data_IF_128382425734
#
_entry.id   IF_128382425734
#
_cell.length_a   1.000
_cell.length_b   1.000
_cell.length_c   1.000
_cell.angle_alpha   90.00
_cell.angle_beta   90.00
_cell.angle_gamma   90.00
#
_symmetry.space_group_name_H-M   'P 1'
#
loop_
_entity.id
_entity.type
_entity.pdbx_description
1 polymer ?
#
# COMPACT_ATOMS: atom_id res chain seq x y z
N UNK A 1 23.87 -10.64 -13.42
CA UNK A 1 22.80 -9.77 -13.98
C UNK A 1 23.59 -8.66 -13.07
N UNK A 2 24.12 -8.56 -12.10
CA UNK A 2 24.94 -7.95 -10.87
C UNK A 2 26.06 -7.08 -11.47
N UNK A 3 26.62 -7.58 -11.94
CA UNK A 3 27.79 -6.86 -12.69
C UNK A 3 27.58 -5.62 -14.31
N UNK A 4 25.92 -5.44 -13.96
CA UNK A 4 25.43 -3.95 -15.08
C UNK A 4 24.71 -2.94 -14.95
N UNK A 5 24.97 -2.76 -13.28
CA UNK A 5 24.94 -1.68 -12.37
C UNK A 5 26.14 -0.76 -12.46
N UNK A 6 26.19 -0.10 -13.37
CA UNK A 6 27.24 1.00 -13.46
C UNK A 6 26.58 1.90 -12.15
N UNK A 7 27.31 1.96 -10.74
CA UNK A 7 26.45 3.06 -10.04
C UNK A 7 26.27 4.21 -10.26
N UNK A 8 26.88 4.41 -11.31
CA UNK A 8 26.47 6.51 -12.14
C UNK A 8 24.90 6.37 -12.56
N UNK A 9 24.24 5.51 -12.71
CA UNK A 9 22.96 5.36 -13.48
C UNK A 9 21.31 5.35 -12.79
N UNK A 10 21.60 5.29 -11.51
CA UNK A 10 20.36 5.26 -10.68
C UNK A 10 20.18 6.83 -9.92
N UNK A 11 18.79 6.97 -9.83
CA UNK A 11 19.10 8.22 -8.51
C UNK A 11 17.80 7.67 -7.99
N UNK A 12 17.74 8.20 -6.51
CA UNK A 12 16.41 8.40 -5.63
C UNK A 12 16.12 10.27 -5.19
N UNK A 13 14.94 10.15 -6.04
CA UNK A 13 14.32 11.64 -5.89
C UNK A 13 13.33 11.89 -4.31
N UNK A 14 13.62 11.98 -3.42
CA UNK A 14 12.67 12.16 -2.12
C UNK A 14 12.15 13.52 -1.83
N UNK A 15 11.41 13.21 -1.37
CA UNK A 15 10.32 14.40 -1.18
C UNK A 15 9.44 14.24 0.16
N UNK A 16 9.90 14.99 1.20
CA UNK A 16 9.47 14.92 2.53
C UNK A 16 9.29 16.50 3.23
N UNK A 17 8.06 17.25 2.96
CA UNK A 17 7.61 18.42 3.53
C UNK A 17 7.81 18.56 4.87
N UNK A 18 7.79 17.49 5.89
CA UNK A 18 7.90 18.18 7.22
C UNK A 18 9.06 18.44 7.41
N UNK A 19 9.66 19.86 8.35
CA UNK A 19 11.20 20.32 8.41
C UNK A 19 12.13 18.99 9.44
N UNK A 20 11.43 18.55 9.96
CA UNK A 20 12.16 17.54 11.41
C UNK A 20 12.73 16.14 10.41
N UNK A 21 11.61 15.32 10.08
CA UNK A 21 11.82 14.67 9.08
C UNK A 21 12.66 14.80 7.65
N UNK A 22 12.75 15.86 7.44
CA UNK A 22 13.65 16.48 6.06
C UNK A 22 14.84 16.20 6.92
N UNK A 23 14.89 17.11 8.29
CA UNK A 23 16.66 17.24 8.27
C UNK A 23 17.27 16.13 8.74
N UNK A 24 16.33 14.96 9.44
CA UNK A 24 17.10 13.99 9.42
C UNK A 24 17.04 12.94 8.51
N UNK A 25 16.39 12.56 7.73
CA UNK A 25 16.87 11.99 6.52
C UNK A 25 18.36 13.00 5.40
N UNK A 26 18.24 14.02 5.71
CA UNK A 26 19.47 14.39 4.95
C UNK A 26 20.58 14.47 5.83
N UNK A 27 20.45 14.61 7.15
CA UNK A 27 21.70 13.89 7.94
C UNK A 27 21.58 12.34 7.75
N UNK A 28 20.64 11.32 7.52
CA UNK A 28 21.39 10.02 7.49
C UNK A 28 21.80 9.86 5.95
N UNK A 29 21.15 10.74 4.94
CA UNK A 29 21.78 10.30 3.87
C UNK A 29 23.21 10.59 3.17
N UNK A 30 23.25 12.00 3.99
CA UNK A 30 24.97 12.85 4.00
C UNK A 30 24.12 12.96 2.74
N UNK A 31 25.89 12.69 1.92
CA UNK A 31 26.32 13.45 0.75
C UNK A 31 26.24 12.37 -0.42
N UNK A 32 25.26 11.10 -0.68
CA UNK A 32 25.12 10.56 -1.16
C UNK A 32 24.76 11.39 -2.75
N UNK A 33 25.78 10.60 -3.59
CA UNK A 33 25.80 12.22 -4.76
C UNK A 33 23.94 11.55 -5.98
N UNK A 34 23.90 10.15 -5.71
CA UNK A 34 22.84 9.65 -6.10
C UNK A 34 21.24 9.99 -5.60
N UNK A 35 21.13 10.46 -4.15
CA UNK A 35 19.67 10.87 -3.53
C UNK A 35 19.71 12.35 -3.62
N UNK A 36 18.82 12.52 -4.04
CA UNK A 36 18.24 14.16 -4.29
C UNK A 36 17.12 13.84 -3.23
N UNK A 37 17.15 14.86 -2.37
CA UNK A 37 16.13 15.46 -1.22
C UNK A 37 15.58 16.64 -1.63
N UNK A 38 14.14 16.94 -1.41
CA UNK A 38 13.36 17.95 -1.46
C UNK A 38 12.27 18.18 -0.42
N UNK A 39 12.47 19.12 0.19
CA UNK A 39 11.61 19.72 1.69
C UNK A 39 10.62 20.08 0.41
N UNK A 40 9.75 19.42 0.00
CA UNK A 40 8.16 20.02 -0.66
C UNK A 40 7.60 18.63 -0.83
N UNK A 41 6.22 18.94 -1.06
CA UNK A 41 5.01 17.44 -0.88
C UNK A 41 5.20 17.91 -2.52
N UNK A 42 4.42 16.59 -2.77
CA UNK A 42 3.73 16.26 -4.26
C UNK A 42 2.70 16.50 -3.70
N UNK A 43 1.81 17.25 -4.72
CA UNK A 43 0.29 17.08 -5.48
C UNK A 43 -0.02 16.58 -6.58
N UNK A 44 -1.02 16.63 -6.89
CA UNK A 44 -1.90 16.80 -8.08
C UNK A 44 -1.56 18.22 -9.03
N UNK A 45 -1.37 19.30 -8.40
CA UNK A 45 -0.74 20.73 -9.38
C UNK A 45 -0.06 21.64 -8.36
N UNK A 46 0.73 22.12 -9.32
CA UNK A 46 1.31 23.33 -8.99
C UNK A 46 1.15 24.29 -8.33
N UNK A 47 1.36 24.35 -6.85
CA UNK A 47 1.29 25.57 -6.27
C UNK A 47 2.07 26.82 -5.73
N UNK A 48 2.33 27.46 -6.41
CA UNK A 48 3.37 28.52 -6.09
C UNK A 48 3.04 29.65 -4.67
N UNK A 49 4.21 30.04 -3.61
CA UNK A 49 3.38 31.05 -3.08
C UNK A 49 4.17 31.56 -3.86
N UNK A 50 3.63 32.91 -3.69
CA UNK A 50 4.06 34.26 -4.39
C UNK A 50 3.84 34.69 -2.97
N UNK A 51 5.10 35.91 -2.51
CA UNK A 51 5.58 36.31 -1.56
C UNK A 51 4.37 37.54 -1.57
N UNK A 52 3.40 37.51 -1.25
CA UNK A 52 2.55 38.56 -1.18
C UNK A 52 3.13 40.08 -0.16
N UNK A 53 4.51 40.50 -1.30
CA UNK A 53 4.86 41.67 -1.13
C UNK A 53 4.85 42.67 -1.87
N UNK A 54 3.98 42.99 -2.70
CA UNK A 54 3.63 44.21 -3.48
C UNK A 54 1.82 44.61 -3.39
N UNK A 55 2.37 46.17 -2.66
CA UNK A 55 1.36 46.27 -2.62
C UNK A 55 0.56 46.80 -4.28
N UNK A 56 -0.41 46.53 -4.54
CA UNK A 56 -1.11 46.92 -5.90
C UNK A 56 -0.85 46.09 -7.20
N UNK A 57 -0.39 44.91 -6.89
CA UNK A 57 -0.18 43.80 -7.67
C UNK A 57 -2.03 42.77 -7.81
N UNK A 58 -2.16 42.92 -8.74
CA UNK A 58 -3.57 41.69 -9.05
C UNK A 58 -3.51 40.59 -8.05
N UNK A 59 -4.55 40.20 -7.01
CA UNK A 59 -4.80 38.82 -6.75
C UNK A 59 -4.78 37.68 -6.96
N UNK A 60 -3.47 37.63 -7.55
CA UNK A 60 -3.30 35.61 -8.07
C UNK A 60 -3.79 35.17 -6.67
N UNK A 61 -4.67 34.75 -6.73
CA UNK A 61 -4.90 33.91 -5.39
C UNK A 61 -3.67 32.55 -5.18
N UNK A 62 -2.25 32.75 -4.72
CA UNK A 62 -1.48 31.98 -4.50
C UNK A 62 -2.52 30.78 -3.19
N UNK A 63 -2.62 30.10 -4.18
CA UNK A 63 -3.37 28.79 -3.40
C UNK A 63 -2.36 28.07 -2.60
N UNK A 64 -2.06 28.56 -1.16
CA UNK A 64 -0.61 27.42 -0.82
C UNK A 64 -1.35 26.03 0.27
N UNK A 65 -0.52 25.17 -0.13
CA UNK A 65 -1.26 23.77 0.36
C UNK A 65 -0.88 23.93 2.16
N UNK A 66 -1.79 23.88 2.88
CA UNK A 66 -1.70 23.66 4.33
C UNK A 66 -1.35 21.93 4.21
N UNK A 67 0.12 22.10 4.96
CA UNK A 67 0.50 20.69 5.88
C UNK A 67 0.22 20.47 7.81
N UNK A 68 -0.17 19.79 7.88
CA UNK A 68 -0.70 19.65 9.07
C UNK A 68 0.37 18.49 9.92
N UNK A 69 0.53 18.36 10.86
CA UNK A 69 0.81 17.55 11.52
C UNK A 69 -0.04 16.68 12.30
N UNK A 70 -0.40 15.46 12.38
CA UNK A 70 -1.18 14.73 13.51
C UNK A 70 -0.46 14.59 14.84
N UNK A 71 -1.63 15.48 15.95
CA UNK A 71 -1.56 15.51 16.75
C UNK A 71 -1.14 14.35 17.87
N UNK A 72 -0.11 14.93 19.07
CA UNK A 72 0.47 13.20 19.22
C UNK A 72 1.86 12.65 18.83
N UNK A 73 1.95 13.25 17.17
CA UNK A 73 2.75 12.18 16.53
C UNK A 73 3.91 13.75 16.56
N UNK A 74 3.74 14.65 16.58
CA UNK A 74 5.28 15.99 16.31
C UNK A 74 5.31 16.12 15.00
N UNK A 75 6.55 16.44 14.85
CA UNK A 75 6.64 16.78 13.23
C UNK A 75 6.94 16.06 12.51
N UNK A 76 7.01 14.25 13.23
CA UNK A 76 7.04 13.18 12.16
C UNK A 76 5.59 12.60 11.37
N UNK A 77 4.63 13.09 10.74
CA UNK A 77 4.02 13.19 10.26
C UNK A 77 3.96 14.56 9.68
N UNK A 78 3.70 14.38 8.44
CA UNK A 78 2.88 15.78 7.48
C UNK A 78 1.73 15.34 6.23
N UNK A 79 1.11 15.54 6.06
CA UNK A 79 0.17 15.22 5.70
C UNK A 79 -0.79 16.64 4.81
N UNK A 80 -1.08 16.93 3.51
CA UNK A 80 -1.65 17.86 2.64
C UNK A 80 -2.92 17.67 3.27
N UNK A 81 -3.29 16.55 3.77
CA UNK A 81 -5.62 16.13 3.98
C UNK A 81 -5.19 16.83 5.64
N UNK A 82 -6.57 17.59 5.74
CA UNK A 82 -6.70 17.65 6.98
C UNK A 82 -7.07 16.81 7.97
N UNK A 83 -5.53 16.62 9.23
CA UNK A 83 -5.93 15.34 10.14
C UNK A 83 -7.37 15.20 10.65
N UNK A 84 -8.06 14.15 10.08
CA UNK A 84 -9.75 13.99 10.44
C UNK A 84 -9.58 14.07 11.90
N UNK A 85 -10.44 15.31 12.67
CA UNK A 85 -10.49 15.44 13.80
C UNK A 85 -9.39 16.71 14.69
N UNK A 86 -9.01 17.09 13.46
CA UNK A 86 -8.25 18.02 14.44
C UNK A 86 -8.22 19.40 13.59
N UNK A 87 -9.03 20.43 14.25
CA UNK A 87 -9.08 21.96 13.89
C UNK A 87 -7.94 22.46 14.57
N UNK A 88 -7.09 22.00 14.02
CA UNK A 88 -4.82 22.87 14.72
C UNK A 88 -5.30 23.85 13.37
N UNK A 89 -5.34 24.86 14.21
CA UNK A 89 -4.90 26.32 13.06
C UNK A 89 -3.47 26.64 12.77
N UNK A 90 -2.86 25.61 13.34
CA UNK A 90 -1.65 25.41 13.12
C UNK A 90 -0.56 24.88 11.53
N UNK A 91 -1.67 24.85 10.59
CA UNK A 91 -0.79 24.70 9.54
C UNK A 91 0.07 25.24 8.62
N UNK A 92 1.33 24.30 8.36
CA UNK A 92 2.09 25.90 7.35
C UNK A 92 1.88 25.47 6.07
N UNK A 93 2.17 26.45 5.88
CA UNK A 93 1.58 26.67 4.31
C UNK A 93 3.30 26.27 3.66
N UNK A 94 2.97 25.31 2.25
CA UNK A 94 4.46 24.93 1.72
C UNK A 94 3.78 25.15 0.10
N UNK A 95 4.94 25.40 -0.22
CA UNK A 95 4.79 24.95 -2.08
C UNK A 95 4.82 23.55 -2.36
N UNK A 96 3.57 23.36 -3.32
CA UNK A 96 3.53 21.71 -3.22
C UNK A 96 4.18 21.90 -5.03
N UNK A 97 4.60 20.46 -5.67
CA UNK A 97 4.77 20.03 -7.04
C UNK A 97 3.91 19.18 -7.37
N UNK A 98 4.03 18.75 -8.84
CA UNK A 98 3.92 17.65 -9.09
C UNK A 98 5.33 16.70 -9.77
N UNK A 99 5.33 15.76 -9.62
CA UNK A 99 6.18 14.59 -9.84
C UNK A 99 6.13 15.19 -11.54
N UNK A 100 5.52 15.62 -12.29
CA UNK A 100 5.91 15.57 -13.92
C UNK A 100 6.45 16.82 -13.65
N UNK A 101 6.33 17.82 -13.00
CA UNK A 101 7.06 19.12 -13.36
C UNK A 101 8.53 18.95 -12.79
N UNK A 102 8.67 18.02 -11.70
CA UNK A 102 9.70 17.89 -10.94
C UNK A 102 10.60 17.04 -11.94
N UNK A 103 10.14 16.26 -12.74
CA UNK A 103 10.86 15.16 -13.78
C UNK A 103 11.78 16.45 -14.74
N UNK A 104 10.66 16.74 -15.58
CA UNK A 104 10.62 17.71 -16.07
C UNK A 104 12.05 19.06 -16.17
N UNK A 105 11.83 19.82 -14.68
CA UNK A 105 12.69 20.44 -14.36
C UNK A 105 14.23 19.83 -13.91
N UNK A 106 14.25 18.97 -13.99
CA UNK A 106 15.82 17.93 -13.97
C UNK A 106 16.18 17.64 -15.30
N UNK A 107 15.34 17.45 -16.23
CA UNK A 107 15.64 17.02 -17.82
C UNK A 107 15.36 15.19 -16.87
N UNK A 108 14.67 14.74 -16.63
CA UNK A 108 14.49 13.15 -16.18
C UNK A 108 13.08 13.10 -17.19
N UNK A 109 11.92 13.78 -17.74
CA UNK A 109 11.07 13.89 -17.79
C UNK A 109 10.74 12.59 -19.32
N UNK A 110 11.87 11.98 -19.80
CA UNK A 110 11.85 10.83 -20.05
C UNK A 110 12.44 10.22 -19.91
N UNK A 111 12.85 9.88 -18.88
CA UNK A 111 13.48 8.48 -18.10
C UNK A 111 12.13 7.67 -17.14
N UNK A 112 12.68 6.43 -17.13
CA UNK A 112 11.99 5.57 -16.54
C UNK A 112 11.80 5.67 -15.06
N UNK A 113 10.69 6.07 -14.23
CA UNK A 113 10.76 5.82 -12.82
C UNK A 113 10.79 4.47 -12.23
N UNK A 114 11.71 3.82 -12.14
CA UNK A 114 11.33 1.96 -11.87
C UNK A 114 10.41 1.88 -11.05
N UNK A 115 10.79 2.70 -9.80
CA UNK A 115 10.03 2.47 -8.43
C UNK A 115 9.00 3.87 -7.96
N UNK A 116 8.03 4.02 -7.94
CA UNK A 116 7.25 5.26 -6.99
C UNK A 116 6.62 4.70 -5.62
N UNK A 117 7.66 5.13 -4.85
CA UNK A 117 6.98 4.63 -3.47
C UNK A 117 6.16 6.20 -2.95
N UNK A 118 4.79 5.53 -2.59
CA UNK A 118 3.99 6.50 -2.00
C UNK A 118 3.10 6.86 -0.63
N UNK A 119 3.32 7.42 0.03
CA UNK A 119 3.12 7.00 1.77
C UNK A 119 3.31 8.82 2.34
N UNK A 120 1.92 9.12 2.32
CA UNK A 120 1.30 10.66 2.33
C UNK A 120 -0.07 11.22 2.52
N UNK A 121 -0.05 9.90 3.74
CA UNK A 121 -1.22 9.80 4.82
C UNK A 121 -2.63 10.15 4.12
N UNK A 122 -2.67 9.73 3.30
CA UNK A 122 -4.39 9.97 2.13
C UNK A 122 -4.46 10.65 1.36
N UNK A 123 -3.16 11.63 1.18
CA UNK A 123 -2.92 12.19 -0.19
C UNK A 123 -2.58 11.36 -1.45
N UNK A 124 -2.29 10.33 -1.15
CA UNK A 124 -1.77 9.27 -2.42
C UNK A 124 -2.10 9.00 -3.59
N UNK A 125 -3.69 9.20 -3.76
CA UNK A 125 -4.15 9.79 -5.35
C UNK A 125 -4.04 10.87 -6.21
N UNK A 126 -3.99 12.00 -5.36
CA UNK A 126 -3.38 13.73 -6.06
C UNK A 126 -1.69 13.60 -6.20
N UNK A 127 -0.61 12.47 -5.49
CA UNK A 127 0.48 12.40 -6.14
C UNK A 127 0.44 11.42 -6.93
N UNK A 128 -0.57 10.56 -7.09
CA UNK A 128 -0.77 9.75 -8.92
C UNK A 128 -1.05 10.48 -9.91
N UNK A 129 -2.38 11.57 -10.03
CA UNK A 129 -2.52 12.40 -10.56
C UNK A 129 -1.11 13.36 -10.67
N UNK A 130 -0.65 14.03 -9.96
CA UNK A 130 0.65 14.64 -10.01
C UNK A 130 1.75 14.28 -11.30
N UNK A 131 1.71 12.82 -11.31
CA UNK A 131 2.82 11.80 -12.14
C UNK A 131 1.52 11.16 -13.31
N UNK A 132 0.83 11.90 -13.77
CA UNK A 132 -0.43 11.38 -14.40
C UNK A 132 0.60 10.84 -16.23
N UNK A 133 1.80 12.24 -16.25
CA UNK A 133 2.26 11.99 -17.37
C UNK A 133 3.09 10.52 -17.88
N UNK A 134 3.61 10.83 -16.55
CA UNK A 134 4.60 9.70 -16.55
C UNK A 134 4.15 7.82 -16.73
N UNK A 135 3.02 8.07 -15.99
CA UNK A 135 2.19 6.63 -15.45
C UNK A 135 1.65 6.42 -16.90
N UNK A 136 0.67 7.69 -17.34
CA UNK A 136 -0.29 7.05 -18.72
C UNK A 136 1.26 6.56 -19.84
N UNK A 137 2.45 7.48 -19.99
CA UNK A 137 3.48 6.97 -20.52
C UNK A 137 3.95 5.80 -20.67
N UNK A 138 3.31 4.92 -19.62
CA UNK A 138 3.87 3.37 -18.88
C UNK A 138 5.75 4.07 -18.66
N UNK A 139 6.19 4.94 -18.27
CA UNK A 139 6.98 5.06 -17.62
C UNK A 139 7.70 4.81 -16.11
N UNK A 140 6.50 4.21 -15.43
CA UNK A 140 6.14 3.95 -13.75
C UNK A 140 6.03 2.36 -13.91
N UNK A 141 6.61 1.82 -14.12
CA UNK A 141 6.35 0.03 -13.99
C UNK A 141 5.80 -0.42 -13.00
N UNK A 142 6.21 0.12 -11.87
CA UNK A 142 5.64 -0.27 -10.41
C UNK A 142 5.45 0.82 -9.39
N UNK A 143 4.74 0.81 -8.48
CA UNK A 143 4.03 1.68 -7.67
C UNK A 143 3.64 0.73 -6.47
N UNK A 144 4.49 1.54 -5.57
CA UNK A 144 4.19 0.90 -3.82
C UNK A 144 3.23 1.91 -3.12
N UNK A 145 2.04 1.90 -2.66
CA UNK A 145 0.84 2.76 -2.11
C UNK A 145 0.94 2.35 -0.70
N UNK A 146 0.84 3.02 0.20
CA UNK A 146 0.25 2.82 1.70
C UNK A 146 -1.39 3.14 1.81
N UNK A 147 -1.72 2.10 1.71
CA UNK A 147 -3.66 2.15 1.92
C UNK A 147 -3.68 1.94 3.39
N UNK A 148 -4.32 3.10 4.00
CA UNK A 148 -4.68 3.07 5.26
C UNK A 148 -5.94 3.77 5.75
N UNK A 149 -5.99 4.16 7.12
CA UNK A 149 -7.39 4.36 7.74
C UNK A 149 -7.35 6.14 7.51
N UNK A 150 -6.30 6.92 7.31
CA UNK A 150 -6.11 8.24 6.69
C UNK A 150 -6.98 8.30 4.89
N UNK A 151 -7.10 6.97 4.22
CA UNK A 151 -7.04 7.19 3.15
C UNK A 151 -8.13 8.10 2.47
N UNK A 152 -9.95 8.35 3.26
CA UNK A 152 -10.64 8.91 3.22
C UNK A 152 -11.47 9.47 4.85
N UNK A 153 -12.26 10.19 4.91
CA UNK A 153 -13.00 10.76 6.20
C UNK A 153 -13.49 10.20 6.87
N UNK A 154 -14.67 9.25 5.75
CA UNK A 154 -15.30 7.82 6.40
C UNK A 154 -14.59 6.90 6.29
N UNK A 155 -13.99 6.39 5.96
CA UNK A 155 -12.73 5.42 6.52
C UNK A 155 -12.38 5.12 8.07
N UNK A 156 -11.67 6.88 8.37
CA UNK A 156 -11.41 7.50 9.42
C UNK A 156 -12.21 7.62 10.30
N UNK A 157 -13.56 8.37 10.16
CA UNK A 157 -14.30 8.14 11.02
C UNK A 157 -14.41 6.71 11.62
N UNK A 158 -15.14 5.55 10.91
CA UNK A 158 -14.84 4.47 11.35
C UNK A 158 -13.85 3.26 12.09
N UNK A 159 -12.71 4.04 11.85
CA UNK A 159 -11.72 3.31 12.34
C UNK A 159 -11.05 4.00 13.84
N UNK A 160 -11.66 5.61 13.86
CA UNK A 160 -10.78 6.36 14.84
C UNK A 160 -11.99 6.78 16.17
N UNK A 161 -13.31 6.77 15.59
CA UNK A 161 -14.52 7.17 16.47
C UNK A 161 -14.84 5.79 17.80
N UNK A 162 -14.08 6.22 18.93
CA UNK A 162 -13.88 5.60 20.00
C UNK A 162 -15.47 5.11 20.58
N UNK A 163 -16.90 5.80 20.32
CA UNK A 163 -17.89 5.48 20.67
C UNK A 163 -18.98 5.74 19.63
N UNK A 164 -18.54 5.48 18.00
CA UNK A 164 -19.15 4.96 17.28
C UNK A 164 -19.88 4.20 16.87
N UNK A 165 -21.34 3.45 17.24
CA UNK A 165 -21.97 2.19 16.99
C UNK A 165 -21.55 2.09 15.76
N UNK A 166 -21.66 2.99 14.65
CA UNK A 166 -21.07 2.48 12.99
C UNK A 166 -20.23 1.66 13.38
N UNK A 167 -19.56 0.50 13.16
CA UNK A 167 -17.87 -0.21 13.25
C UNK A 167 -17.71 0.15 12.17
N UNK A 168 -18.33 0.04 10.91
CA UNK A 168 -17.98 0.28 9.40
C UNK A 168 -18.20 1.40 8.49
N UNK A 169 -17.68 1.69 7.54
CA UNK A 169 -17.58 2.81 6.97
C UNK A 169 -18.09 2.26 5.41
N UNK A 170 -19.12 2.91 4.94
CA UNK A 170 -20.07 2.42 3.37
C UNK A 170 -19.96 1.77 2.94
N UNK A 171 -20.36 0.90 2.16
CA UNK A 171 -19.72 -0.38 0.69
C UNK A 171 -19.00 0.57 0.06
N UNK A 172 -17.75 0.02 -0.39
CA UNK A 172 -16.96 0.39 -1.40
C UNK A 172 -17.20 1.45 -2.28
N UNK A 173 -19.04 0.75 -3.21
CA UNK A 173 -19.68 1.51 -3.87
C UNK A 173 -20.03 2.68 -3.19
N UNK A 174 -20.36 2.91 -2.48
CA UNK A 174 -20.73 4.16 -1.80
C UNK A 174 -19.73 5.05 -0.99
N UNK A 175 -18.63 4.39 -1.33
CA UNK A 175 -17.49 5.59 -0.16
C UNK A 175 -17.04 6.12 -0.67
N UNK A 176 -18.11 7.81 -0.48
CA UNK A 176 -16.97 9.22 -1.40
C UNK A 176 -15.51 9.21 -0.89
N UNK A 177 -14.53 9.67 -1.40
CA UNK A 177 -13.43 10.22 -1.53
C UNK A 177 -12.82 8.82 -2.33
N UNK A 178 -11.34 9.38 -2.02
CA UNK A 178 -10.23 7.97 -1.92
C UNK A 178 -10.81 6.82 -1.33
N UNK A 179 -10.62 5.42 -2.23
CA UNK A 179 -10.26 4.44 -1.50
C UNK A 179 -9.85 3.00 -2.46
N UNK A 180 -9.67 2.18 -1.67
CA UNK A 180 -8.94 0.68 -2.74
C UNK A 180 -9.73 0.47 -4.06
N UNK A 181 -10.91 0.70 -3.13
CA UNK A 181 -11.72 0.15 -4.61
C UNK A 181 -11.38 1.79 -5.97
N UNK A 182 -11.76 2.56 -5.54
CA UNK A 182 -11.33 3.80 -6.28
C UNK A 182 -9.86 3.76 -7.00
N UNK A 183 -8.74 3.31 -6.20
CA UNK A 183 -7.72 3.41 -6.44
C UNK A 183 -7.13 2.42 -7.79
N UNK A 184 -7.77 0.80 -7.20
CA UNK A 184 -7.78 0.14 -7.96
C UNK A 184 -8.61 0.25 -9.64
N UNK A 185 -9.69 0.42 -9.50
CA UNK A 185 -10.32 1.27 -11.00
C UNK A 185 -9.54 1.90 -11.48
N UNK A 186 -8.92 2.88 -11.07
CA UNK A 186 -8.46 4.23 -11.40
C UNK A 186 -6.60 3.68 -12.27
N UNK A 187 -6.25 2.44 -11.72
CA UNK A 187 -4.99 1.66 -12.10
C UNK A 187 -5.65 0.92 -12.77
N UNK A 188 -6.84 0.14 -13.22
CA UNK A 188 -6.98 -0.86 -13.63
C UNK A 188 -7.16 -0.23 -15.66
N UNK A 189 -7.55 0.74 -15.02
CA UNK A 189 -7.63 1.88 -16.32
C UNK A 189 -6.66 2.77 -16.96
N UNK A 190 -5.79 2.28 -16.12
CA UNK A 190 -4.28 2.70 -16.56
C UNK A 190 -3.55 1.27 -16.98
N UNK A 191 -3.48 0.50 -17.16
CA UNK A 191 -3.30 -0.57 -17.30
C UNK A 191 -2.40 -1.30 -16.37
N UNK A 192 -2.94 -0.99 -14.89
CA UNK A 192 -1.85 -2.00 -13.64
C UNK A 192 -2.92 -3.15 -13.61
N UNK A 193 -1.90 -3.48 -12.92
CA UNK A 193 -2.64 -4.92 -11.92
C UNK A 193 -2.74 -4.43 -10.54
N UNK A 194 -3.13 -4.30 -9.39
CA UNK A 194 -3.26 -3.71 -8.13
C UNK A 194 -3.06 -5.32 -7.25
N UNK A 195 -2.23 -4.93 -5.96
CA UNK A 195 -2.08 -6.14 -5.52
C UNK A 195 -2.09 -5.37 -3.67
N UNK A 196 -2.71 -6.47 -2.93
CA UNK A 196 -2.24 -6.09 -1.27
C UNK A 196 -0.72 -7.26 -1.42
N UNK A 197 0.12 -6.18 -0.49
CA UNK A 197 1.23 -6.78 -0.04
C UNK A 197 1.16 -7.11 1.36
N UNK A 198 1.24 -8.63 1.19
CA UNK A 198 1.69 -9.50 2.72
C UNK A 198 2.92 -9.86 2.44
N UNK A 199 3.22 -10.74 4.09
CA UNK A 199 4.42 -11.37 4.21
C UNK A 199 3.69 -12.55 4.51
N UNK A 200 3.83 -13.79 3.49
CA UNK A 200 3.86 -15.42 3.92
C UNK A 200 4.89 -16.20 4.68
N UNK A 201 5.61 -17.22 4.83
CA UNK A 201 5.94 -17.94 5.57
C UNK A 201 7.54 -17.84 5.05
N UNK A 202 8.20 -17.63 6.12
CA UNK A 202 9.56 -17.35 5.82
C UNK A 202 9.91 -16.34 5.11
N UNK A 203 9.05 -14.91 5.48
CA UNK A 203 9.84 -13.74 4.88
C UNK A 203 9.22 -13.95 3.56
N UNK A 204 8.93 -14.49 2.70
CA UNK A 204 8.77 -14.22 1.43
C UNK A 204 7.47 -13.05 1.34
N UNK A 205 7.68 -12.15 -0.20
CA UNK A 205 6.59 -11.77 0.38
C UNK A 205 5.21 -11.94 -0.43
N UNK A 206 4.05 -11.72 -0.59
CA UNK A 206 2.76 -12.52 -0.47
C UNK A 206 2.16 -11.08 -1.71
N UNK A 207 1.20 -11.61 -2.70
CA UNK A 207 0.74 -10.65 -3.37
C UNK A 207 -1.07 -11.18 -3.69
N UNK A 208 -1.75 -10.47 -2.79
CA UNK A 208 -2.91 -10.71 -3.18
C UNK A 208 -3.90 -10.20 -4.04
N UNK A 209 -4.23 -10.73 -5.25
CA UNK A 209 -4.67 -9.32 -6.26
C UNK A 209 -5.89 -8.68 -5.81
N UNK A 210 -6.22 -7.64 -6.14
CA UNK A 210 -7.41 -6.25 -6.05
C UNK A 210 -7.85 -5.87 -7.45
N UNK A 211 -7.57 -6.50 -8.00
CA UNK A 211 -7.81 -5.73 -9.43
C UNK A 211 -9.26 -6.60 -10.39
N UNK A 212 -9.93 -5.54 -10.56
CA UNK A 212 -11.09 -5.95 -11.42
C UNK A 212 -11.82 -7.16 -11.21
N UNK A 213 -12.06 -7.95 -11.81
CA UNK A 213 -12.72 -9.52 -11.63
C UNK A 213 -12.27 -10.20 -10.02
N UNK A 214 -10.98 -9.94 -10.03
CA UNK A 214 -10.76 -10.39 -8.45
C UNK A 214 -10.93 -9.33 -7.41
N UNK A 215 -11.56 -8.09 -7.56
CA UNK A 215 -11.76 -7.55 -6.71
C UNK A 215 -13.18 -8.38 -5.44
N UNK A 216 -12.94 -8.42 -4.26
CA UNK A 216 -14.27 -8.37 -3.44
C UNK A 216 -14.26 -6.97 -2.98
N UNK A 217 -15.49 -6.79 -2.30
CA UNK A 217 -15.62 -5.75 -0.84
C UNK A 217 -15.07 -5.77 -0.38
N UNK A 218 -14.57 -7.27 0.59
CA UNK A 218 -13.97 -7.63 1.46
C UNK A 218 -12.40 -7.15 1.43
N UNK A 219 -11.98 -6.89 0.53
CA UNK A 219 -10.55 -6.17 0.31
C UNK A 219 -10.10 -5.03 0.86
N UNK A 220 -11.49 -4.18 0.53
CA UNK A 220 -11.54 -2.58 1.45
C UNK A 220 -11.15 -2.69 3.14
N UNK A 221 -10.25 -3.35 3.34
CA UNK A 221 -9.86 -3.60 4.84
C UNK A 221 -9.88 -3.13 5.93
N UNK A 222 -9.47 -1.73 5.49
CA UNK A 222 -9.77 -0.58 6.55
C UNK A 222 -11.11 0.07 6.84
N UNK A 223 -12.18 -0.40 5.81
CA UNK A 223 -13.44 0.11 6.14
C UNK A 223 -14.35 -0.74 7.51
N UNK A 224 -13.88 -1.36 8.01
CA UNK A 224 -14.50 -1.87 8.88
C UNK A 224 -13.72 -2.69 10.44
N UNK A 225 -13.80 -1.43 11.60
CA UNK A 225 -13.28 -1.71 12.80
C UNK A 225 -13.13 -3.48 13.37
N UNK A 226 -14.77 -3.78 13.27
CA UNK A 226 -15.07 -5.13 13.61
C UNK A 226 -14.28 -6.33 12.68
N UNK A 227 -13.68 -5.83 11.05
CA UNK A 227 -12.93 -7.41 10.49
C UNK A 227 -11.54 -7.49 11.65
N UNK A 228 -10.79 -6.65 12.05
CA UNK A 228 -10.32 -6.58 12.75
C UNK A 228 -10.35 -7.21 14.43
N UNK A 229 -11.17 -7.38 14.36
CA UNK A 229 -11.66 -8.06 15.79
C UNK A 229 -12.27 -8.91 15.76
N UNK A 230 -11.81 -10.47 16.63
CA UNK A 230 -12.92 -11.31 16.99
C UNK A 230 -13.80 -10.98 17.74
N UNK A 231 -14.79 -11.76 17.83
CA UNK A 231 -15.93 -11.26 18.74
C UNK A 231 -15.67 -11.14 19.80
N UNK A 232 -14.74 -11.95 20.32
CA UNK A 232 -14.24 -11.78 22.15
C UNK A 232 -13.49 -10.75 21.93
N UNK A 233 -13.13 -9.75 20.99
CA UNK A 233 -11.76 -8.70 21.04
C UNK A 233 -10.67 -9.16 21.13
N UNK A 234 -10.11 -10.67 21.42
CA UNK A 234 -8.84 -10.92 21.23
C UNK A 234 -7.74 -11.39 20.26
N UNK A 235 -9.12 -11.60 19.38
CA UNK A 235 -8.12 -12.30 17.87
C UNK A 235 -8.34 -11.76 16.31
N UNK A 236 -7.48 -10.59 15.88
CA UNK A 236 -6.96 -11.10 15.01
C UNK A 236 -5.50 -10.56 15.29
N UNK A 237 -4.32 -11.50 14.91
CA UNK A 237 -2.97 -11.06 15.26
C UNK A 237 -2.90 -9.61 13.48
N UNK A 238 -3.43 -8.96 13.88
CA UNK A 238 -3.13 -7.76 13.04
C UNK A 238 -1.73 -6.84 13.24
N UNK A 239 -0.95 -7.03 11.99
CA UNK A 239 0.42 -6.83 12.60
C UNK A 239 0.66 -4.74 12.54
N UNK A 240 -0.41 -3.90 12.36
CA UNK A 240 -0.78 -2.98 12.97
C UNK A 240 -1.00 -2.57 14.22
N UNK A 241 0.03 -2.04 15.07
CA UNK A 241 0.04 -1.45 16.44
C UNK A 241 -1.11 -1.81 17.23
N UNK A 242 -1.54 -1.89 17.99
CA UNK A 242 -2.46 -1.68 19.45
C UNK A 242 -2.11 -0.80 20.41
N UNK A 243 -2.88 0.02 20.56
CA UNK A 243 -2.55 0.32 22.63
C UNK A 243 -4.14 0.39 22.50
N UNK A 244 -4.69 -0.28 23.85
CA UNK A 244 -5.90 -0.29 24.11
C UNK A 244 -6.64 1.15 24.26
N UNK A 245 -6.05 2.22 24.87
CA UNK A 245 -6.44 3.55 25.08
C UNK A 245 -6.70 3.99 23.55
N UNK A 246 -6.29 4.20 22.36
CA UNK A 246 -6.08 3.95 21.11
C UNK A 246 -7.40 3.89 20.11
N UNK A 247 -7.66 4.63 19.23
CA UNK A 247 -8.19 4.29 17.65
C UNK A 247 -7.38 2.69 17.54
N UNK A 248 -8.28 1.73 16.57
CA UNK A 248 -7.63 1.34 15.59
C UNK A 248 -6.61 1.91 14.25
N UNK A 249 -5.21 1.19 14.38
CA UNK A 249 -5.04 1.60 13.02
C UNK A 249 -4.96 0.63 12.38
N UNK A 250 -4.89 1.66 10.39
CA UNK A 250 -5.21 0.53 9.35
C UNK A 250 -4.23 0.79 8.15
N UNK A 251 -3.16 -0.01 7.91
CA UNK A 251 -1.94 0.45 6.89
C UNK A 251 -2.35 -0.56 6.22
N UNK A 252 -1.77 -0.99 4.98
CA UNK A 252 -1.67 -2.05 4.37
C UNK A 252 -0.98 -1.42 3.02
N UNK A 253 0.52 -2.11 2.48
CA UNK A 253 1.45 -1.75 1.66
C UNK A 253 -0.17 -2.17 0.32
N UNK A 254 0.01 -1.22 -0.63
CA UNK A 254 -0.68 -2.03 -2.15
C UNK A 254 0.17 -1.31 -2.97
N UNK A 255 0.43 -2.71 -3.99
CA UNK A 255 1.24 -2.92 -5.10
C UNK A 255 0.56 -2.61 -6.41
N UNK A 256 0.42 -1.51 -7.55
CA UNK A 256 0.40 -1.47 -8.80
C UNK A 256 1.41 -1.84 -9.51
N UNK A 257 1.18 -2.62 -10.57
CA UNK A 257 2.12 -3.22 -11.28
C UNK A 257 1.49 -2.87 -12.54
N UNK A 258 2.54 -2.37 -13.75
CA UNK A 258 2.38 -2.37 -15.18
C UNK A 258 2.11 -3.43 -15.95
N UNK A 259 1.07 -3.81 -16.33
CA UNK A 259 0.47 -5.31 -17.07
C UNK A 259 1.76 -4.88 -18.51
N UNK A 260 2.09 -4.06 -19.25
CA UNK A 260 2.70 -4.04 -19.86
C UNK A 260 3.97 -2.46 -19.63
N UNK A 261 4.79 -3.19 -19.06
CA UNK A 261 6.10 -2.15 -18.94
C UNK A 261 7.06 -2.24 -20.54
N UNK A 262 8.09 -0.71 -20.13
CA UNK A 262 8.65 -0.92 -21.22
C UNK A 262 9.69 -1.75 -21.38
N UNK A 263 10.17 -2.12 -20.31
CA UNK A 263 10.93 -3.70 -19.93
C UNK A 263 10.11 -4.62 -19.14
N UNK A 264 9.66 -5.63 -20.19
CA UNK A 264 9.00 -6.58 -20.01
C UNK A 264 9.69 -7.74 -18.70
N UNK A 265 10.69 -8.22 -18.52
CA UNK A 265 11.57 -8.66 -18.05
C UNK A 265 11.66 -8.31 -16.38
N UNK A 266 11.22 -6.73 -16.14
CA UNK A 266 10.79 -6.56 -14.96
C UNK A 266 9.65 -6.91 -13.98
N UNK A 267 8.95 -7.14 -14.84
CA UNK A 267 7.05 -7.73 -14.33
C UNK A 267 7.54 -9.24 -14.14
N UNK A 268 7.80 -9.82 -14.84
CA UNK A 268 8.68 -11.12 -14.93
C UNK A 268 9.07 -11.54 -13.87
N UNK A 269 9.87 -10.89 -13.16
CA UNK A 269 11.38 -11.36 -12.45
C UNK A 269 10.36 -10.99 -10.81
N UNK A 270 9.83 -9.85 -10.20
CA UNK A 270 8.61 -9.75 -10.15
C UNK A 270 8.18 -10.72 -9.81
N UNK A 271 7.21 -11.02 -9.98
CA UNK A 271 6.28 -11.95 -10.47
C UNK A 271 6.83 -13.79 -10.12
N UNK A 272 7.92 -13.84 -10.97
CA UNK A 272 8.86 -15.10 -9.83
C UNK A 272 9.41 -15.00 -8.65
N UNK A 273 10.17 -13.86 -7.77
CA UNK A 273 10.23 -13.22 -7.12
C UNK A 273 9.27 -13.61 -5.64
N UNK A 274 8.24 -12.93 -5.99
CA UNK A 274 6.84 -12.93 -5.56
C UNK A 274 6.75 -14.21 -5.28
N UNK A 275 6.29 -14.97 -3.82
CA UNK A 275 5.75 -16.56 -3.97
C UNK A 275 4.30 -16.18 -4.05
N UNK A 276 4.10 -16.41 -4.71
CA UNK A 276 2.66 -16.82 -5.08
C UNK A 276 3.32 -18.41 -4.54
N UNK A 277 1.80 -18.65 -3.69
CA UNK A 277 2.50 -20.20 -3.29
C UNK A 277 1.90 -21.25 -3.93
N UNK A 278 2.81 -22.14 -4.12
CA UNK A 278 3.07 -23.09 -5.06
C UNK A 278 1.71 -23.79 -5.10
N UNK A 279 0.50 -23.85 -3.43
CA UNK A 279 -0.62 -24.56 -3.42
C UNK A 279 -1.69 -23.23 -3.48
N UNK A 280 -1.39 -21.89 -3.96
CA UNK A 280 -2.13 -20.95 -3.93
C UNK A 280 -2.78 -20.56 -5.02
N UNK A 281 -2.47 -20.88 -6.62
CA UNK A 281 -2.48 -20.61 -7.52
C UNK A 281 -2.30 -22.30 -8.51
N UNK A 282 -3.72 -22.39 -8.68
CA UNK A 282 -4.29 -23.31 -9.75
C UNK A 282 -4.72 -22.37 -10.65
N UNK A 283 -3.56 -22.29 -12.22
CA UNK A 283 -5.01 -21.89 -13.85
C UNK A 283 -5.76 -22.68 -13.45
N UNK A 284 -6.76 -21.75 -13.29
CA UNK A 284 -8.23 -22.10 -14.00
C UNK A 284 -8.49 -21.90 -15.63
N UNK A 285 -8.54 -22.02 -16.81
CA UNK A 285 -8.92 -21.76 -17.80
C UNK A 285 -9.69 -20.39 -18.19
N UNK A 286 -9.99 -20.16 -16.93
CA UNK A 286 -10.63 -18.53 -16.79
C UNK A 286 -10.13 -17.73 -15.96
N UNK A 287 -8.84 -17.88 -14.88
CA UNK A 287 -8.11 -16.71 -14.38
C UNK A 287 -7.81 -17.47 -13.19
N UNK A 288 -7.10 -16.43 -12.31
CA UNK A 288 -6.45 -16.56 -11.30
C UNK A 288 -6.99 -15.96 -9.69
N UNK A 289 -7.36 -17.12 -8.92
CA UNK A 289 -8.03 -17.00 -7.63
C UNK A 289 -7.15 -17.34 -6.44
N UNK A 290 -7.45 -16.76 -5.25
CA UNK A 290 -6.75 -17.52 -3.95
C UNK A 290 -7.86 -18.46 -3.64
N UNK A 291 -6.71 -19.59 -3.22
CA UNK A 291 -7.88 -21.02 -3.05
C UNK A 291 -9.00 -21.19 -2.00
N UNK A 292 -8.81 -20.17 -1.08
CA UNK A 292 -9.62 -20.17 0.16
C UNK A 292 -10.90 -19.80 0.17
N UNK A 293 -11.35 -19.06 -0.78
CA UNK A 293 -12.78 -18.13 -1.03
C UNK A 293 -14.00 -18.93 -1.40
N UNK A 294 -13.56 -20.12 -2.11
CA UNK A 294 -14.73 -21.21 -2.70
C UNK A 294 -14.76 -22.30 -2.81
N UNK A 295 -13.74 -23.00 -2.29
CA UNK A 295 -13.41 -24.69 -2.35
C UNK A 295 -13.71 -25.13 -1.21
N UNK A 296 -14.90 -25.84 -0.93
CA UNK A 296 -15.51 -26.90 -0.17
C UNK A 296 -14.07 -27.75 0.84
N UNK A 297 -14.00 -27.36 2.12
CA UNK A 297 -13.02 -28.21 2.90
C UNK A 297 -12.62 -29.19 2.59
N UNK A 298 -11.50 -29.88 1.81
CA UNK A 298 -11.10 -31.07 1.73
C UNK A 298 -12.03 -32.36 2.59
N UNK A 299 -12.43 -33.06 1.80
CA UNK A 299 -13.27 -34.39 2.98
C UNK A 299 -12.32 -35.53 4.16
N UNK A 300 -10.76 -35.17 3.99
CA UNK A 300 -10.30 -35.80 4.62
C UNK A 300 -9.66 -34.79 6.35
N UNK A 301 -10.00 -33.41 5.70
CA UNK A 301 -9.49 -32.51 6.66
C UNK A 301 -10.54 -31.62 6.99
N UNK A 302 -10.39 -31.74 8.55
CA UNK A 302 -11.62 -30.71 9.73
C UNK A 302 -10.83 -29.63 10.26
N UNK A 303 -11.71 -28.68 10.98
CA UNK A 303 -11.24 -27.63 11.70
C UNK A 303 -11.04 -27.87 12.72
N UNK A 304 -9.57 -28.03 13.72
CA UNK A 304 -9.56 -28.42 14.79
C UNK A 304 -10.19 -27.32 15.86
N UNK A 305 -10.94 -26.15 15.21
CA UNK A 305 -11.19 -25.76 16.49
C UNK A 305 -13.63 -25.77 15.95
N UNK A 306 -13.37 -26.91 16.87
CA UNK A 306 -15.18 -26.99 16.58
C UNK A 306 -16.05 -26.13 17.34
N UNK A 307 -16.62 -26.12 16.24
CA UNK A 307 -18.02 -24.31 16.16
C UNK A 307 -17.39 -23.27 15.70
N UNK A 308 -17.15 -23.01 14.22
CA UNK A 308 -17.09 -22.09 13.44
C UNK A 308 -18.69 -22.09 13.32
N UNK A 309 -18.93 -20.68 13.32
CA UNK A 309 -20.49 -20.04 12.29
C UNK A 309 -19.78 -20.33 10.64
N UNK A 310 -21.01 -20.16 10.37
CA UNK A 310 -21.03 -20.29 8.59
C UNK A 310 -19.80 -19.18 7.97
N UNK A 311 -19.89 -17.97 8.34
CA UNK A 311 -18.42 -17.13 8.08
C UNK A 311 -17.69 -17.01 9.15
N UNK A 312 -17.23 -17.73 9.73
CA UNK A 312 -16.11 -18.14 10.75
C UNK A 312 -14.55 -18.79 9.48
N UNK A 313 -13.93 -18.17 9.80
CA UNK A 313 -12.32 -18.91 8.89
C UNK A 313 -11.53 -20.01 9.38
N UNK A 314 -11.28 -20.57 9.35
CA UNK A 314 -10.58 -22.10 10.71
C UNK A 314 -8.97 -22.14 10.20
N UNK A 315 -8.61 -21.41 10.85
CA UNK A 315 -7.16 -21.00 11.35
C UNK A 315 -6.14 -22.55 11.16
N UNK A 316 -7.01 -23.61 11.33
CA UNK A 316 -5.89 -24.72 11.57
C UNK A 316 -6.89 -26.41 10.87
N UNK A 317 -6.43 -26.53 10.15
CA UNK A 317 -6.88 -27.85 9.61
C UNK A 317 -6.35 -29.12 10.25
N UNK A 318 -6.79 -30.16 10.69
CA UNK A 318 -6.42 -31.41 10.93
C UNK A 318 -7.11 -32.58 10.25
N UNK A 319 -6.21 -33.52 10.50
CA UNK A 319 -7.27 -34.73 10.23
C UNK A 319 -8.74 -35.17 10.59
N UNK A 320 -9.76 -35.52 10.05
CA UNK A 320 -10.88 -35.52 10.85
C UNK A 320 -10.86 -37.16 11.59
N UNK A 321 -11.10 -37.06 12.93
CA UNK A 321 -10.92 -38.29 13.83
C UNK A 321 -12.14 -38.67 13.13
N UNK A 322 -11.80 -40.09 12.40
CA UNK A 322 -12.67 -41.30 12.22
C UNK A 322 -12.09 -41.55 10.79
N UNK A 323 -11.07 -40.90 10.04
CA UNK A 323 -10.29 -41.21 8.95
C UNK A 323 -9.62 -42.36 8.68
N UNK A 324 -9.41 -43.56 10.01
CA UNK A 324 -8.44 -44.15 10.18
C UNK A 324 -8.42 -45.38 8.94
N UNK A 325 -9.03 -45.19 7.70
CA UNK A 325 -9.07 -45.95 6.47
C UNK A 325 -8.09 -45.48 5.58
N UNK A 326 -7.27 -44.64 5.98
CA UNK A 326 -6.39 -44.28 4.61
C UNK A 326 -4.69 -44.37 5.69
N UNK A 327 -3.43 -44.87 4.73
CA UNK A 327 -2.34 -44.88 5.32
C UNK A 327 -1.82 -43.61 5.70
N UNK A 328 -1.11 -43.42 6.71
CA UNK A 328 -0.23 -42.41 6.95
C UNK A 328 0.56 -42.07 5.83
N UNK A 329 0.53 -40.66 4.97
CA UNK A 329 1.68 -39.61 3.78
C UNK A 329 2.90 -40.53 4.54
N UNK A 330 3.62 -40.97 4.61
CA UNK A 330 5.13 -41.20 4.63
C UNK A 330 5.73 -41.05 3.30
N UNK A 331 6.62 -39.53 3.86
CA UNK A 331 7.28 -38.65 2.28
C UNK A 331 7.28 -36.93 2.11
N UNK A 332 8.01 -37.01 3.40
CA UNK A 332 8.62 -35.76 3.18
C UNK A 332 10.09 -36.24 4.02
N UNK A 333 11.15 -36.87 3.68
CA UNK A 333 12.50 -37.10 4.08
C UNK A 333 12.90 -35.63 3.87
N UNK A 334 13.44 -34.90 4.71
CA UNK A 334 14.33 -33.50 4.85
C UNK A 334 15.76 -34.58 3.96
N UNK A 335 16.55 -34.08 2.38
CA UNK A 335 17.30 -34.54 2.39
C UNK A 335 18.35 -33.43 2.92
N UNK A 336 19.55 -34.24 3.40
CA UNK A 336 20.47 -33.14 4.12
C UNK A 336 21.65 -34.02 3.47
N UNK A 337 22.85 -33.38 2.87
CA UNK A 337 24.32 -33.90 3.10
C UNK A 337 24.47 -34.03 1.28
N UNK A 338 25.43 -33.22 0.86
CA UNK A 338 26.59 -32.88 -0.11
C UNK A 338 27.79 -32.93 0.57
N UNK A 339 28.39 -33.87 1.17
CA UNK A 339 30.08 -33.71 1.34
C UNK A 339 30.32 -34.07 -0.45
N UNK A 340 31.64 -33.49 -0.77
CA UNK A 340 32.51 -33.37 -1.22
C UNK A 340 33.50 -34.57 -1.40
N UNK A 341 33.96 -35.38 -2.42
CA UNK A 341 34.84 -35.90 -2.42
C UNK A 341 35.36 -35.89 -3.90
N UNK A 342 36.74 -35.91 -4.18
CA UNK A 342 37.45 -35.49 -5.21
C UNK A 342 37.53 -36.17 -6.50
#
# INVERSE_FOLDING_TARGET
MASLWNESSAMILGFEPGVHPFSRLKDFIGKAPWVVLRNTPLSNTERTVQPSYARGAPLILAVSIQIANSPGAGDNTASLERNYGVASDRGREVRAVTLDNELRRRGLDGREVLLLKVDVEGHELAVLRGADKAIGEGRVPFILLEYGDKMSPAIWGAMKRRNDATPAAPTPALLEGPSLFRLQRWADGRGYDTYLLGEGDGGRPVLVGATGRYWRDSLEVCRDKGQKWSRDGRLWENFSAWDPSWSAVCWYDVLLVLRKPLEPQLRQLLLERTSLPPRFCRRLSDGWYPTWVDAPTPERLCCSVQNLKQTDVCGTFVACAGSENNPPLRGLRHVRGLRRAR
#
